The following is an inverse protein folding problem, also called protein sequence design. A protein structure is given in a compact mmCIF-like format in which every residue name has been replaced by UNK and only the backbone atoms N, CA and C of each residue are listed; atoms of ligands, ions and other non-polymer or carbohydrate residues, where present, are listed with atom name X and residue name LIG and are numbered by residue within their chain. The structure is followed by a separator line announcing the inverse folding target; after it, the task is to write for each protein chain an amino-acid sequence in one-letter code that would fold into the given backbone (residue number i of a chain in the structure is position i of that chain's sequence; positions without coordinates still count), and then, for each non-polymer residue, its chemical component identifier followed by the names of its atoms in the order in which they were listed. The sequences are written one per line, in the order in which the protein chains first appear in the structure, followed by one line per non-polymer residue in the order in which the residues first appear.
data_IF_016551326296
#
_entry.id   IF_016551326296
#
_cell.length_a   1.000
_cell.length_b   1.000
_cell.length_c   1.000
_cell.angle_alpha   90.00
_cell.angle_beta   90.00
_cell.angle_gamma   90.00
#
_symmetry.space_group_name_H-M   'P 1'
#
loop_
_entity.id
_entity.type
_entity.pdbx_description
1 polymer ?
#
# COMPACT_ATOMS: atom_id res chain seq x y z
N UNK A 1 -23.81 -25.05 36.32
CA UNK A 1 -23.14 -25.22 35.11
C UNK A 1 -23.46 -23.99 33.97
N UNK A 2 -24.86 -24.13 33.68
CA UNK A 2 -25.51 -23.64 32.91
C UNK A 2 -25.42 -21.85 32.55
N UNK A 3 -24.89 -21.52 33.51
CA UNK A 3 -24.71 -19.81 33.70
C UNK A 3 -22.81 -19.70 33.35
N UNK A 4 -21.55 -20.94 32.89
CA UNK A 4 -20.44 -20.89 33.04
C UNK A 4 -20.34 -21.38 31.28
N UNK A 5 -21.47 -22.28 31.14
CA UNK A 5 -21.36 -22.29 29.47
C UNK A 5 -21.93 -20.64 28.41
N UNK A 6 -22.48 -20.17 29.38
CA UNK A 6 -23.78 -19.10 28.84
C UNK A 6 -21.77 -17.59 28.50
N UNK A 7 -20.96 -18.00 29.87
CA UNK A 7 -20.19 -16.55 29.87
C UNK A 7 -19.05 -16.97 28.78
N UNK A 8 -19.13 -18.86 28.73
CA UNK A 8 -17.57 -19.04 27.28
C UNK A 8 -17.99 -18.76 25.94
N UNK A 9 -19.60 -19.05 25.89
CA UNK A 9 -20.36 -18.96 24.47
C UNK A 9 -19.96 -16.59 24.29
N UNK A 10 -20.36 -15.85 25.20
CA UNK A 10 -19.84 -14.81 25.01
C UNK A 10 -18.15 -14.26 24.35
N UNK A 11 -17.46 -15.03 25.72
CA UNK A 11 -16.05 -14.47 25.72
C UNK A 11 -15.78 -15.24 24.39
N UNK A 12 -16.31 -16.60 23.86
CA UNK A 12 -16.00 -16.53 22.32
C UNK A 12 -16.46 -16.26 21.48
N UNK A 13 -17.82 -15.03 20.73
CA UNK A 13 -18.27 -14.09 20.62
C UNK A 13 -17.54 -12.90 20.20
N UNK A 14 -17.12 -12.55 21.67
CA UNK A 14 -16.03 -11.24 21.87
C UNK A 14 -14.85 -11.57 20.93
N UNK A 15 -14.34 -12.43 21.41
CA UNK A 15 -12.75 -13.25 20.55
C UNK A 15 -13.03 -13.29 19.23
N UNK A 16 -14.06 -14.27 18.62
CA UNK A 16 -13.99 -14.13 17.75
C UNK A 16 -14.11 -12.73 16.35
N UNK A 17 -14.73 -11.92 17.38
CA UNK A 17 -15.29 -10.27 16.50
C UNK A 17 -13.66 -9.90 16.56
N UNK A 18 -12.47 -9.88 17.26
CA UNK A 18 -11.36 -9.02 17.73
C UNK A 18 -10.12 -9.70 16.42
N UNK A 19 -10.82 -10.69 15.70
CA UNK A 19 -9.71 -11.51 14.44
C UNK A 19 -10.64 -10.19 14.01
N UNK A 20 -9.24 -9.09 13.14
CA UNK A 20 -9.04 -8.11 12.50
C UNK A 20 -9.53 -8.35 11.15
N UNK A 21 -10.44 -8.98 10.50
CA UNK A 21 -10.71 -8.99 9.32
C UNK A 21 -10.60 -7.62 8.48
N UNK A 22 -10.12 -7.50 7.31
CA UNK A 22 -9.87 -6.43 6.45
C UNK A 22 -8.00 -6.12 6.53
N UNK A 23 -7.77 -6.88 6.56
CA UNK A 23 -5.91 -6.27 6.07
C UNK A 23 -5.91 -6.93 4.78
N UNK A 24 -6.33 -8.01 4.79
CA UNK A 24 -5.98 -8.78 3.49
C UNK A 24 -6.60 -8.38 2.26
N UNK A 25 -7.74 -7.26 2.49
CA UNK A 25 -8.50 -6.41 1.19
C UNK A 25 -7.79 -5.53 1.09
N UNK A 26 -6.14 -5.30 1.63
CA UNK A 26 -5.66 -4.23 1.04
C UNK A 26 -4.44 -4.59 0.73
N UNK A 27 -3.84 -5.79 0.73
CA UNK A 27 -2.25 -6.09 0.79
C UNK A 27 -2.75 -7.12 -0.59
N UNK A 28 -2.53 -6.39 -1.71
CA UNK A 28 -2.17 -7.47 -3.08
C UNK A 28 -1.72 -6.70 -4.21
N UNK A 29 -1.34 -7.28 -4.90
CA UNK A 29 -1.75 -8.81 -5.78
C UNK A 29 -1.59 -10.23 -4.46
N UNK A 30 -2.70 -11.28 -4.80
CA UNK A 30 -2.00 -12.40 -4.24
C UNK A 30 -1.06 -12.91 -4.50
N UNK A 31 -0.47 -13.78 -3.48
CA UNK A 31 0.77 -14.88 -4.01
C UNK A 31 0.42 -15.58 -5.14
N UNK A 32 1.22 -15.68 -6.59
CA UNK A 32 1.33 -15.91 -7.65
C UNK A 32 0.21 -14.91 -8.89
N UNK A 33 -0.06 -13.68 -7.86
CA UNK A 33 -0.94 -12.94 -8.95
C UNK A 33 -0.21 -11.74 -9.46
N UNK A 34 -0.74 -11.16 -10.95
CA UNK A 34 0.43 -10.07 -11.34
C UNK A 34 -0.76 -8.80 -11.79
N UNK A 35 -0.07 -7.82 -11.06
CA UNK A 35 -0.70 -6.38 -11.49
C UNK A 35 -0.20 -5.53 -12.20
N UNK A 36 -0.99 -5.44 -13.75
CA UNK A 36 -0.29 -4.47 -14.42
C UNK A 36 -1.22 -2.77 -14.63
N UNK A 37 -0.17 -2.04 -14.32
CA UNK A 37 -0.47 -0.64 -14.39
C UNK A 37 -0.18 0.21 -15.57
N UNK A 38 -0.72 1.33 -15.99
CA UNK A 38 0.11 2.46 -16.67
C UNK A 38 1.03 3.59 -15.96
N UNK A 39 1.69 3.66 -16.19
CA UNK A 39 2.92 4.69 -15.77
C UNK A 39 3.06 5.60 -16.52
N UNK A 40 2.37 6.76 -15.89
CA UNK A 40 2.90 8.29 -16.60
C UNK A 40 3.78 9.18 -16.05
N UNK A 41 4.88 9.77 -16.59
CA UNK A 41 5.87 10.69 -16.20
C UNK A 41 5.15 11.84 -16.26
N UNK A 42 5.15 12.62 -16.00
CA UNK A 42 5.10 13.87 -16.25
C UNK A 42 6.15 15.06 -15.76
N UNK A 43 7.46 15.48 -16.48
CA UNK A 43 8.53 16.44 -16.35
C UNK A 43 7.79 17.76 -15.87
N UNK A 44 8.89 18.66 -15.28
CA UNK A 44 8.44 19.87 -15.24
C UNK A 44 8.56 21.00 -16.23
N UNK A 45 8.88 20.23 -17.36
CA UNK A 45 8.80 20.79 -19.14
C UNK A 45 7.77 20.71 -19.10
N UNK A 46 6.77 19.77 -18.88
CA UNK A 46 5.40 19.16 -19.73
C UNK A 46 5.85 17.68 -20.49
N UNK A 47 7.31 17.72 -20.75
CA UNK A 47 7.49 16.21 -20.93
C UNK A 47 6.91 15.19 -20.61
N UNK A 48 5.91 14.60 -21.44
CA UNK A 48 5.23 13.19 -21.24
C UNK A 48 6.13 12.14 -21.35
N UNK A 49 5.88 11.34 -20.96
CA UNK A 49 6.58 9.62 -20.99
C UNK A 49 5.49 8.55 -20.48
N UNK A 50 4.82 7.64 -20.91
CA UNK A 50 4.10 6.77 -20.68
C UNK A 50 4.76 5.36 -20.97
N UNK A 51 5.01 4.47 -19.76
CA UNK A 51 5.00 3.36 -19.76
C UNK A 51 4.13 2.52 -19.00
N UNK A 52 4.81 1.23 -18.85
CA UNK A 52 4.01 -0.07 -17.90
C UNK A 52 4.75 -0.20 -16.98
N UNK A 53 3.96 -1.30 -16.03
CA UNK A 53 4.52 -1.71 -14.82
C UNK A 53 3.68 -3.05 -14.04
N UNK A 54 4.39 -4.15 -14.09
CA UNK A 54 4.17 -5.00 -13.31
C UNK A 54 4.60 -4.82 -11.97
N UNK A 55 3.30 -5.56 -11.08
CA UNK A 55 3.24 -5.63 -9.89
C UNK A 55 2.96 -6.98 -9.25
N UNK A 56 4.08 -8.01 -8.95
CA UNK A 56 3.83 -9.38 -8.54
C UNK A 56 3.95 -9.64 -7.46
N UNK A 57 3.24 -10.73 -6.24
CA UNK A 57 3.09 -11.50 -5.46
C UNK A 57 4.43 -12.48 -5.29
N UNK A 58 5.73 -12.59 -5.06
CA UNK A 58 6.20 -13.75 -5.21
C UNK A 58 6.30 -14.32 -4.11
N UNK A 59 5.71 -14.34 -2.92
CA UNK A 59 5.36 -15.19 -2.03
C UNK A 59 6.08 -14.41 -0.46
N UNK A 60 6.31 -15.36 0.39
CA UNK A 60 6.31 -15.00 1.81
C UNK A 60 7.67 -15.40 1.97
N UNK A 61 8.54 -14.55 2.60
CA UNK A 61 9.43 -14.80 2.92
C UNK A 61 9.57 -13.99 4.52
N UNK A 62 10.82 -14.88 5.76
CA UNK A 62 11.10 -14.62 7.02
C UNK A 62 12.35 -13.55 6.96
N UNK A 63 11.71 -12.79 7.34
CA UNK A 63 12.87 -11.20 7.82
C UNK A 63 12.91 -11.11 9.74
N UNK A 64 13.77 -11.16 10.49
CA UNK A 64 13.46 -10.40 11.46
C UNK A 64 12.28 -11.24 12.12
N UNK A 65 12.74 -12.46 12.23
CA UNK A 65 11.62 -13.33 13.03
C UNK A 65 10.12 -13.16 12.83
N UNK A 66 9.43 -12.19 11.21
CA UNK A 66 8.33 -11.95 10.87
C UNK A 66 8.56 -12.58 9.47
N UNK A 67 7.36 -13.04 9.28
CA UNK A 67 6.64 -13.48 8.00
C UNK A 67 6.33 -11.87 7.35
N UNK A 68 6.95 -11.52 5.68
CA UNK A 68 6.22 -11.11 5.10
C UNK A 68 5.98 -11.50 3.48
N UNK A 69 5.26 -10.51 3.23
CA UNK A 69 5.04 -10.87 1.68
C UNK A 69 6.10 -10.24 0.60
N UNK A 70 6.51 -10.50 0.10
CA UNK A 70 8.16 -9.95 -1.11
C UNK A 70 7.19 -9.70 -2.14
N UNK A 71 6.86 -8.17 -2.47
CA UNK A 71 6.25 -7.89 -4.06
C UNK A 71 7.76 -7.37 -5.10
N UNK A 72 7.13 -7.25 -6.28
CA UNK A 72 8.07 -7.04 -7.05
C UNK A 72 7.65 -6.14 -7.94
N UNK A 73 7.91 -5.01 -8.13
CA UNK A 73 7.79 -3.98 -9.24
C UNK A 73 8.38 -3.90 -10.21
N UNK A 74 8.40 -4.00 -11.54
CA UNK A 74 9.34 -3.86 -12.41
C UNK A 74 8.81 -2.87 -13.59
N UNK A 75 8.77 -2.01 -13.55
CA UNK A 75 8.75 -0.78 -14.71
C UNK A 75 9.45 -0.98 -16.20
N UNK A 76 8.68 -0.78 -17.32
CA UNK A 76 9.38 -0.86 -18.51
C UNK A 76 10.27 0.29 -18.67
N UNK A 77 10.96 0.52 -19.69
CA UNK A 77 11.68 1.78 -20.02
C UNK A 77 12.43 3.09 -19.39
N UNK A 78 12.43 2.74 -17.84
CA UNK A 78 12.80 3.57 -16.88
C UNK A 78 13.72 3.20 -16.07
N UNK A 79 15.10 3.19 -17.10
CA UNK A 79 16.30 2.38 -16.11
C UNK A 79 16.28 2.90 -14.12
N UNK A 80 16.24 3.61 -14.13
CA UNK A 80 16.33 3.70 -12.30
C UNK A 80 14.94 3.00 -11.75
N UNK A 81 14.06 2.43 -12.10
CA UNK A 81 13.04 2.10 -11.68
C UNK A 81 12.46 0.67 -12.42
N UNK A 82 13.79 -0.33 -12.77
CA UNK A 82 13.30 -1.34 -13.98
C UNK A 82 13.05 -2.87 -12.61
N UNK A 83 13.63 -2.52 -11.79
CA UNK A 83 13.03 -3.69 -10.58
C UNK A 83 13.28 -2.83 -9.19
N UNK A 84 12.11 -2.71 -8.17
CA UNK A 84 12.19 -2.77 -7.23
C UNK A 84 11.44 -3.57 -5.98
N UNK A 85 11.73 -4.06 -4.94
CA UNK A 85 11.39 -5.04 -4.18
C UNK A 85 11.06 -4.17 -2.83
N UNK A 86 9.80 -4.39 -2.81
CA UNK A 86 9.21 -4.05 -1.33
C UNK A 86 8.59 -5.34 -0.43
N UNK A 87 8.66 -5.59 0.77
CA UNK A 87 8.12 -6.66 1.79
C UNK A 87 6.78 -5.90 2.85
N UNK A 88 5.95 -6.13 3.02
CA UNK A 88 4.82 -6.36 3.26
C UNK A 88 4.25 -7.05 4.51
N UNK A 89 4.00 -6.97 5.22
CA UNK A 89 3.02 -7.50 6.33
C UNK A 89 1.92 -6.73 7.26
N UNK A 90 1.03 -7.76 7.76
CA UNK A 90 -0.16 -7.62 8.12
C UNK A 90 -0.36 -7.68 9.21
N UNK A 91 0.09 -6.58 10.37
CA UNK A 91 -0.62 -6.86 11.69
C UNK A 91 -2.00 -6.21 12.17
N UNK A 92 -1.84 -6.32 13.57
CA UNK A 92 -3.53 -6.00 14.14
C UNK A 92 -4.01 -4.48 14.09
N UNK A 93 -2.58 -3.93 13.74
CA UNK A 93 -3.38 -2.32 14.02
C UNK A 93 -2.55 -1.86 12.36
N UNK A 94 -1.94 -2.21 11.21
CA UNK A 94 -1.68 -1.66 10.20
C UNK A 94 -1.13 -2.59 9.14
N UNK A 95 -1.03 -2.36 8.38
CA UNK A 95 -0.19 -3.12 6.97
C UNK A 95 1.66 -1.83 7.15
N UNK A 96 2.35 -3.13 6.94
CA UNK A 96 3.51 -2.77 7.68
C UNK A 96 4.75 -3.12 5.99
N UNK A 97 5.26 -2.11 5.74
CA UNK A 97 6.38 -2.27 4.73
C UNK A 97 7.37 -1.71 5.01
N UNK A 98 8.15 -2.51 4.33
CA UNK A 98 10.17 -2.14 4.52
C UNK A 98 10.78 -2.17 2.88
N UNK A 99 11.24 -1.22 2.50
CA UNK A 99 12.33 -1.50 1.09
C UNK A 99 13.59 -2.19 1.08
N UNK A 100 13.42 -3.28 -0.17
CA UNK A 100 14.49 -4.01 -0.25
C UNK A 100 16.23 -3.21 -0.23
N UNK A 101 16.19 -2.45 -0.66
CA UNK A 101 17.49 -1.38 -1.00
C UNK A 101 18.69 -1.32 0.16
N UNK A 102 17.95 -1.56 1.26
CA UNK A 102 18.52 -1.64 3.10
C UNK A 102 18.04 -2.71 3.80
N UNK A 103 18.81 -3.47 4.30
CA UNK A 103 18.17 -4.49 5.01
C UNK A 103 17.97 -4.32 6.79
N UNK A 104 18.62 -2.86 7.03
CA UNK A 104 18.49 -2.52 8.20
C UNK A 104 17.87 -1.36 8.50
N UNK A 105 16.93 -1.09 7.90
CA UNK A 105 15.77 -0.04 7.84
C UNK A 105 14.71 -0.67 8.52
N UNK A 106 13.90 0.10 9.55
CA UNK A 106 12.50 -0.39 9.94
C UNK A 106 11.58 -0.90 9.29
N UNK A 107 10.64 -1.44 9.21
CA UNK A 107 9.36 -1.24 8.71
C UNK A 107 9.02 -0.09 9.03
N UNK A 108 7.71 0.36 8.03
CA UNK A 108 7.00 1.50 8.59
C UNK A 108 5.64 0.77 8.28
N UNK A 109 4.53 1.59 9.12
CA UNK A 109 3.13 1.76 8.56
C UNK A 109 2.98 2.37 7.30
N UNK A 110 1.99 1.53 6.32
CA UNK A 110 1.78 2.30 5.21
C UNK A 110 0.38 2.35 5.30
N UNK A 111 -0.21 1.58 5.94
CA UNK A 111 -2.26 1.65 5.96
C UNK A 111 -2.43 1.23 7.73
N UNK A 112 -2.89 2.33 7.76
CA UNK A 112 -3.44 1.50 9.42
C UNK A 112 -4.77 0.75 9.00
N UNK A 113 -5.12 -0.22 10.17
CA UNK A 113 -6.16 -0.97 9.94
C UNK A 113 -7.23 -0.81 11.49
N UNK A 114 -8.56 -1.00 11.00
CA UNK A 114 -9.23 -0.63 9.86
C UNK A 114 -9.04 0.64 9.65
N UNK A 115 -9.06 0.94 8.16
CA UNK A 115 -8.75 2.59 7.12
C UNK A 115 -9.78 3.45 7.96
N UNK A 116 -9.58 4.34 8.69
CA UNK A 116 -10.59 5.42 9.16
C UNK A 116 -10.51 6.88 8.54
N UNK A 117 -11.31 7.24 8.07
CA UNK A 117 -10.80 8.72 7.47
C UNK A 117 -10.98 9.63 8.36
N UNK A 118 -9.47 10.31 8.20
CA UNK A 118 -9.28 11.70 9.47
C UNK A 118 -7.97 10.96 10.52
N UNK A 119 -7.56 9.63 10.29
CA UNK A 119 -6.42 8.77 10.53
C UNK A 119 -5.17 9.45 10.22
N UNK A 120 -4.27 9.98 11.05
CA UNK A 120 -3.13 10.46 10.83
C UNK A 120 -2.07 9.64 11.57
N UNK A 121 -1.09 9.27 10.50
CA UNK A 121 0.22 8.99 11.35
C UNK A 121 1.17 9.63 11.16
N UNK A 122 2.89 8.81 11.69
CA UNK A 122 3.94 9.63 10.64
C UNK A 122 4.90 8.37 10.78
N UNK A 123 5.55 8.34 9.67
CA UNK A 123 6.49 7.31 9.75
C UNK A 123 7.68 7.88 8.78
N UNK A 124 8.77 7.09 8.70
CA UNK A 124 10.03 7.31 8.14
C UNK A 124 10.46 6.19 7.18
N UNK A 125 11.30 6.88 6.13
CA UNK A 125 11.73 6.02 5.36
C UNK A 125 13.24 6.50 4.49
N UNK A 126 14.22 5.82 4.90
CA UNK A 126 15.20 6.21 4.39
C UNK A 126 15.67 7.24 5.78
N UNK A 127 15.53 7.40 6.72
CA UNK A 127 15.68 8.77 7.73
C UNK A 127 15.20 9.88 7.35
N UNK A 128 13.79 9.77 6.55
CA UNK A 128 12.98 10.80 5.96
C UNK A 128 11.53 10.58 6.56
N UNK A 129 11.35 11.76 7.53
CA UNK A 129 10.07 11.90 7.78
C UNK A 129 8.26 11.90 6.92
N UNK A 130 7.93 11.40 7.06
CA UNK A 130 6.43 11.50 6.25
C UNK A 130 5.20 11.69 7.07
N UNK A 131 4.41 12.60 6.83
CA UNK A 131 3.31 12.93 7.42
C UNK A 131 1.96 12.18 6.46
N UNK A 132 1.51 11.26 7.02
CA UNK A 132 0.04 10.39 6.53
C UNK A 132 -1.45 10.70 7.12
N UNK A 133 -2.19 10.96 6.21
CA UNK A 133 -3.56 10.91 6.39
C UNK A 133 -4.38 10.03 5.82
N UNK A 134 -5.71 9.62 5.96
CA UNK A 134 -6.02 9.15 5.42
C UNK A 134 -7.55 9.94 4.99
N UNK A 135 -7.60 10.67 3.62
CA UNK A 135 -8.23 11.72 3.25
C UNK A 135 -9.60 11.81 3.14
N UNK A 136 -10.10 10.85 2.82
CA UNK A 136 -11.42 10.69 1.84
C UNK A 136 -11.35 8.84 1.87
N UNK A 137 -12.75 8.08 1.44
CA UNK A 137 -13.11 7.30 1.09
C UNK A 137 -14.32 7.84 -0.02
N UNK A 138 -13.99 7.19 -1.29
CA UNK A 138 -14.66 7.32 -2.89
C UNK A 138 -14.08 6.69 -4.05
N UNK A 139 -14.91 6.73 -4.81
CA UNK A 139 -15.13 5.85 -5.98
C UNK A 139 -13.76 6.42 -6.76
N UNK A 140 -12.64 5.41 -7.09
CA UNK A 140 -11.56 6.13 -8.67
C UNK A 140 -12.08 5.21 -9.70
N UNK A 141 -12.41 5.78 -10.61
CA UNK A 141 -12.24 5.43 -12.08
C UNK A 141 -10.68 4.82 -12.10
N UNK A 142 -10.55 4.14 -13.56
CA UNK A 142 -9.36 3.15 -14.18
C UNK A 142 -9.44 3.20 -15.49
N UNK A 143 -8.63 2.74 -16.52
CA UNK A 143 -9.29 2.46 -17.88
C UNK A 143 -10.01 0.97 -18.17
N UNK A 144 -10.05 0.17 -17.57
CA UNK A 144 -10.77 -0.90 -17.11
C UNK A 144 -12.33 -0.45 -16.30
N UNK A 145 -11.94 0.00 -15.22
CA UNK A 145 -13.19 -0.13 -14.34
C UNK A 145 -13.31 1.13 -13.36
N UNK A 146 -14.60 1.28 -12.63
CA UNK A 146 -14.89 2.12 -11.49
C UNK A 146 -14.76 1.26 -10.21
N UNK A 147 -13.53 1.35 -9.11
CA UNK A 147 -13.93 1.05 -7.74
C UNK A 147 -14.24 1.55 -7.12
N UNK A 148 -15.12 1.38 -5.75
CA UNK A 148 -15.80 2.38 -5.31
C UNK A 148 -15.07 1.63 -3.82
N UNK A 149 -15.50 2.92 -3.14
CA UNK A 149 -14.95 2.98 -1.71
C UNK A 149 -13.91 2.85 -1.27
N UNK A 150 -12.82 3.27 -2.45
CA UNK A 150 -11.42 3.27 -2.16
C UNK A 150 -10.92 4.43 -1.29
N UNK A 151 -9.57 4.03 -0.21
CA UNK A 151 -9.40 4.92 0.74
C UNK A 151 -8.71 5.77 -0.05
N UNK A 152 -8.48 6.72 0.72
CA UNK A 152 -7.53 7.91 -0.35
C UNK A 152 -6.32 8.20 0.86
N UNK A 153 -5.34 7.59 0.86
CA UNK A 153 -4.13 8.23 1.52
C UNK A 153 -3.36 9.24 1.27
N UNK A 154 -2.89 10.19 1.56
CA UNK A 154 -2.01 11.48 1.39
C UNK A 154 -0.36 11.34 2.18
N UNK A 155 0.28 11.23 1.62
CA UNK A 155 1.48 11.50 2.86
C UNK A 155 2.47 12.17 1.75
N UNK A 156 3.16 13.31 2.86
CA UNK A 156 3.77 14.66 2.63
C UNK A 156 5.44 14.36 3.02
N UNK A 157 6.45 14.64 2.59
CA UNK A 157 7.40 14.35 2.82
C UNK A 157 8.10 15.65 3.50
N UNK A 158 8.48 15.67 4.56
CA UNK A 158 9.54 16.47 5.27
C UNK A 158 10.76 17.19 4.44
N UNK A 159 11.36 18.66 4.72
CA UNK A 159 12.45 18.53 3.99
C UNK A 159 13.67 17.47 4.01
N UNK A 160 14.00 17.16 2.75
CA UNK A 160 15.09 16.46 2.45
C UNK A 160 14.20 15.00 2.00
N UNK A 161 13.01 14.62 2.14
CA UNK A 161 12.20 13.45 1.47
C UNK A 161 12.41 13.00 -0.31
N UNK A 162 12.41 11.77 -0.13
CA UNK A 162 12.36 11.63 -1.48
C UNK A 162 11.56 12.26 -2.27
N UNK A 163 10.00 12.52 -2.41
CA UNK A 163 9.20 13.27 -2.51
C UNK A 163 8.36 14.42 -1.89
N UNK A 164 7.70 14.90 -2.53
CA UNK A 164 6.86 16.30 -1.80
C UNK A 164 5.24 16.34 -1.52
N UNK A 165 4.59 15.29 -2.42
CA UNK A 165 3.43 14.38 -1.73
C UNK A 165 3.16 13.23 -2.48
N UNK A 166 2.61 12.35 -1.92
CA UNK A 166 2.27 11.12 -2.60
C UNK A 166 0.64 11.00 -2.21
N UNK A 167 -0.30 11.06 -3.48
CA UNK A 167 -1.54 10.59 -3.04
C UNK A 167 -1.51 8.45 -3.52
N UNK A 168 -1.68 8.09 -2.75
CA UNK A 168 -2.69 6.49 -3.13
C UNK A 168 -4.20 6.55 -2.88
N UNK A 169 -4.07 5.51 -4.03
CA UNK A 169 -5.81 4.52 -3.56
C UNK A 169 -5.99 3.50 -3.34
N UNK A 170 -6.47 3.07 -2.23
CA UNK A 170 -6.60 1.60 -2.07
C UNK A 170 -8.21 0.95 -2.32
N UNK A 171 -8.41 0.17 -2.95
CA UNK A 171 -9.52 -0.12 -3.08
C UNK A 171 -10.01 -1.73 -1.81
N UNK A 172 -10.81 -1.94 -1.71
CA UNK A 172 -11.11 -3.60 -0.97
C UNK A 172 -10.83 -4.46 -1.54
N UNK A 173 -10.31 -5.48 -1.79
CA UNK A 173 -10.05 -7.02 -2.24
C UNK A 173 -9.45 -6.11 -3.61
N UNK A 174 -8.55 -5.50 -3.79
CA UNK A 174 -7.94 -5.36 -4.72
C UNK A 174 -7.05 -4.34 -4.72
N UNK A 175 -6.51 -3.73 -3.64
CA UNK A 175 -5.36 -2.97 -3.00
C UNK A 175 -4.67 -2.00 -3.85
N UNK A 176 -4.00 -1.27 -4.26
CA UNK A 176 -3.41 -0.13 -4.99
C UNK A 176 -3.97 -0.21 -6.19
N UNK A 177 -5.32 0.96 -6.78
CA UNK A 177 -5.68 1.05 -7.82
C UNK A 177 -4.87 2.10 -8.67
N UNK A 178 -4.74 3.24 -7.91
CA UNK A 178 -3.87 4.63 -8.56
C UNK A 178 -3.07 4.99 -7.30
N UNK A 179 -2.04 5.15 -7.98
CA UNK A 179 -1.05 6.35 -6.79
C UNK A 179 -0.06 7.45 -7.43
N UNK A 180 -0.06 8.65 -6.93
CA UNK A 180 0.18 9.74 -7.75
C UNK A 180 1.83 10.28 -6.73
N UNK A 181 2.67 10.17 -7.20
CA UNK A 181 4.03 10.67 -6.16
C UNK A 181 4.21 12.45 -7.37
N UNK A 182 4.52 13.28 -6.71
CA UNK A 182 5.40 14.65 -6.69
C UNK A 182 6.54 15.05 -6.23
N UNK A 183 7.86 14.61 -7.21
CA UNK A 183 8.74 15.44 -7.00
C UNK A 183 9.17 16.15 -7.09
N UNK A 184 10.49 16.93 -6.97
CA UNK A 184 10.84 18.18 -7.44
C UNK A 184 10.85 18.41 -8.76
N UNK A 185 11.02 17.74 -9.69
CA UNK A 185 10.77 17.90 -11.10
C UNK A 185 9.68 17.23 -11.69
N UNK A 186 8.98 16.91 -11.36
CA UNK A 186 8.00 16.40 -12.12
C UNK A 186 6.84 15.35 -11.15
N UNK A 187 6.00 14.69 -11.53
CA UNK A 187 4.94 14.02 -10.97
C UNK A 187 5.26 12.35 -12.01
N UNK A 188 4.95 11.60 -11.40
CA UNK A 188 4.94 10.11 -11.33
C UNK A 188 2.88 9.39 -11.40
N UNK A 189 2.75 9.02 -12.00
CA UNK A 189 0.99 8.56 -11.68
C UNK A 189 1.28 7.16 -12.10
N UNK A 190 0.54 5.91 -10.94
CA UNK A 190 0.27 4.26 -11.38
C UNK A 190 -1.00 4.69 -11.65
N UNK A 191 -1.56 3.74 -11.98
CA UNK A 191 -2.90 3.70 -12.30
C UNK A 191 -3.33 1.96 -13.20
N UNK A 192 -4.03 1.25 -12.09
CA UNK A 192 -4.19 -0.15 -12.48
C UNK A 192 -4.97 -0.39 -13.88
N UNK A 193 -4.83 -0.89 -14.25
CA UNK A 193 -5.12 -1.87 -16.05
C UNK A 193 -5.58 -2.78 -15.95
N UNK A 194 -5.06 -3.69 -15.19
CA UNK A 194 -5.52 -5.35 -15.37
C UNK A 194 -5.25 -5.20 -13.85
N UNK A 195 -5.93 -6.72 -13.42
CA UNK A 195 -5.66 -7.54 -12.45
C UNK A 195 -6.16 -8.92 -12.82
N UNK A 196 -5.22 -10.32 -12.56
CA UNK A 196 -5.50 -11.30 -12.69
C UNK A 196 -5.56 -12.31 -11.43
#
# INVERSE_FOLDING_TARGET
MKKLLALALIAFVIWNAYRVRGGEDYLLPEPGKIYYYTVTLTAKSGTILETEASFSNDGLVDIDDKEFYKFVLNVDNIPALNKKVFYSRIAKDGIYSRTSSKVRIPEFMDLPLPPVVGHKWTYEVEGQPYDAEILASESVATPDRSYRGCVKVVARGGPGGQFRESTTYYAPRVGMVKQTVEFLDGTMEFVLKKNN
#
